data_IF_483900629647
#
_entry.id   IF_483900629647
#
_cell.length_a   1.000
_cell.length_b   1.000
_cell.length_c   1.000
_cell.angle_alpha   90.00
_cell.angle_beta   90.00
_cell.angle_gamma   90.00
#
_symmetry.space_group_name_H-M   'P 1'
#
loop_
_entity.id
_entity.type
_entity.pdbx_description
1 polymer ?
#
# COMPACT_ATOMS: atom_id res chain seq x y z
N UNK A 1 -6.89 -25.75 -13.93
CA UNK A 1 -5.23 -26.43 -12.75
C UNK A 1 -4.75 -25.35 -12.07
N UNK A 2 -4.62 -25.94 -11.04
CA UNK A 2 -3.75 -24.85 -10.28
C UNK A 2 -2.16 -24.47 -10.82
N UNK A 3 -1.76 -23.24 -10.86
CA UNK A 3 0.05 -22.96 -10.81
C UNK A 3 0.58 -22.75 -9.44
N UNK A 4 1.19 -23.95 -9.49
CA UNK A 4 2.07 -24.27 -8.09
C UNK A 4 3.97 -23.64 -8.47
N UNK A 5 3.84 -23.29 -9.25
CA UNK A 5 5.60 -22.69 -9.84
C UNK A 5 5.76 -21.89 -9.01
N UNK A 6 6.70 -21.60 -7.84
CA UNK A 6 7.15 -20.63 -7.03
C UNK A 6 7.85 -19.38 -7.99
N UNK A 7 7.29 -18.15 -7.63
CA UNK A 7 7.53 -16.81 -8.29
C UNK A 7 8.01 -15.88 -7.16
N UNK A 8 8.61 -15.28 -7.26
CA UNK A 8 10.10 -14.46 -6.46
C UNK A 8 9.90 -13.13 -7.40
N UNK A 9 9.98 -12.13 -6.45
CA UNK A 9 9.73 -10.65 -7.03
C UNK A 9 11.08 -10.10 -6.17
N UNK A 10 12.10 -9.17 -6.14
CA UNK A 10 13.01 -8.71 -5.51
C UNK A 10 12.90 -6.88 -6.14
N UNK A 11 12.29 -6.16 -4.91
CA UNK A 11 12.45 -5.23 -4.97
C UNK A 11 12.98 -4.36 -5.57
N UNK A 12 14.08 -4.50 -5.64
CA UNK A 12 15.48 -3.78 -6.02
C UNK A 12 14.99 -3.42 -7.69
N UNK A 13 14.40 -4.46 -8.11
CA UNK A 13 13.99 -4.42 -9.87
C UNK A 13 12.68 -4.34 -10.19
N UNK A 14 11.89 -4.02 -9.53
CA UNK A 14 10.64 -4.20 -9.70
C UNK A 14 10.25 -2.65 -9.92
N UNK A 15 9.46 -2.54 -10.97
CA UNK A 15 8.43 -1.30 -11.58
C UNK A 15 8.43 -0.27 -10.54
N UNK A 16 8.15 1.34 -10.62
CA UNK A 16 7.06 1.50 -9.86
C UNK A 16 5.63 2.43 -10.59
N UNK A 17 5.05 2.10 -10.26
CA UNK A 17 3.79 2.27 -10.60
C UNK A 17 3.85 4.15 -10.76
N UNK A 18 2.45 4.89 -11.43
CA UNK A 18 2.23 6.18 -11.24
C UNK A 18 1.97 7.00 -10.11
N UNK A 19 1.85 6.57 -8.98
CA UNK A 19 2.29 7.23 -7.75
C UNK A 19 3.49 6.90 -7.06
N UNK A 20 3.86 6.16 -7.70
CA UNK A 20 5.46 5.43 -6.53
C UNK A 20 5.60 4.46 -6.27
N UNK A 21 4.33 3.89 -6.22
CA UNK A 21 4.44 2.46 -5.41
C UNK A 21 5.20 1.42 -5.78
N UNK A 22 5.93 0.72 -5.44
CA UNK A 22 7.02 -0.47 -5.94
C UNK A 22 6.35 -1.46 -6.15
N UNK A 23 5.64 -2.40 -7.30
CA UNK A 23 4.98 -3.40 -7.36
C UNK A 23 5.52 -4.62 -6.91
N UNK A 24 4.88 -5.83 -6.03
CA UNK A 24 6.01 -6.60 -5.32
C UNK A 24 5.29 -7.68 -5.70
N UNK A 25 4.72 -9.29 -5.19
CA UNK A 25 4.67 -9.73 -5.67
C UNK A 25 2.91 -9.81 -5.75
N UNK A 26 2.43 -10.36 -7.01
CA UNK A 26 1.25 -10.41 -7.05
C UNK A 26 0.25 -11.97 -7.60
N UNK A 27 -0.64 -12.10 -6.67
CA UNK A 27 -1.59 -13.42 -6.53
C UNK A 27 -2.74 -13.10 -7.38
N UNK A 28 -3.29 -14.20 -7.65
CA UNK A 28 -5.03 -13.77 -8.18
C UNK A 28 -5.39 -13.72 -7.21
N UNK A 29 -5.61 -13.28 -6.16
CA UNK A 29 -6.88 -12.53 -5.09
C UNK A 29 -5.88 -12.08 -4.22
N UNK A 30 -4.46 -11.44 -3.97
CA UNK A 30 -3.81 -10.17 -3.38
C UNK A 30 -2.56 -9.97 -3.96
N UNK A 31 -2.67 -8.86 -4.13
CA UNK A 31 -0.87 -8.31 -4.52
C UNK A 31 -0.29 -7.40 -3.58
N UNK A 32 0.58 -7.27 -3.55
CA UNK A 32 2.06 -6.33 -2.86
C UNK A 32 2.16 -4.97 -3.49
N UNK A 33 2.34 -4.78 -2.63
CA UNK A 33 3.02 -3.05 -3.04
C UNK A 33 3.79 -2.69 -1.88
N UNK A 34 4.94 -1.76 -2.22
CA UNK A 34 5.34 -0.85 -1.13
C UNK A 34 5.76 0.30 -1.73
N UNK A 35 5.93 1.45 -0.12
CA UNK A 35 6.00 2.68 -0.42
C UNK A 35 7.00 2.90 0.50
N UNK A 36 8.09 2.99 -0.48
CA UNK A 36 9.87 3.55 -0.60
C UNK A 36 9.54 4.69 -0.14
N UNK A 37 10.68 5.07 0.98
CA UNK A 37 10.87 6.61 1.32
C UNK A 37 9.73 7.55 0.65
N UNK A 38 9.08 7.66 0.91
CA UNK A 38 7.64 8.44 1.16
C UNK A 38 7.57 9.69 1.91
N UNK A 39 8.31 10.77 0.55
CA UNK A 39 8.72 12.13 1.91
C UNK A 39 7.47 12.56 3.02
N UNK A 40 7.83 13.13 3.57
CA UNK A 40 6.46 14.18 4.43
C UNK A 40 5.66 14.77 3.66
N UNK A 41 4.50 14.61 3.98
CA UNK A 41 3.56 15.79 3.09
C UNK A 41 2.33 15.44 3.77
N UNK A 42 1.14 16.67 3.85
CA UNK A 42 -0.01 16.34 4.12
C UNK A 42 -0.95 16.81 3.56
N UNK A 43 -0.59 16.77 1.99
CA UNK A 43 -1.84 17.33 1.00
C UNK A 43 -2.22 16.16 0.03
N UNK A 44 -2.73 15.13 0.54
CA UNK A 44 -2.99 13.94 -0.28
C UNK A 44 -4.40 13.77 0.00
N UNK A 45 -4.68 13.91 -1.15
CA UNK A 45 -6.45 13.99 -1.25
C UNK A 45 -7.11 12.56 -0.80
N UNK A 46 -8.53 12.64 -0.15
CA UNK A 46 -9.01 11.22 0.11
C UNK A 46 -9.47 10.28 -0.79
N UNK A 47 -9.46 9.40 -0.88
CA UNK A 47 -9.46 7.98 -1.38
C UNK A 47 -10.40 7.01 -0.94
N UNK A 48 -10.92 6.62 -2.27
CA UNK A 48 -11.73 5.37 -1.69
C UNK A 48 -11.44 3.97 -2.77
N UNK A 49 -11.32 2.76 -2.28
CA UNK A 49 -10.76 1.69 -3.29
C UNK A 49 -11.91 0.51 -3.20
N UNK A 50 -11.87 0.02 -4.16
CA UNK A 50 -13.23 -1.09 -3.98
C UNK A 50 -12.22 -2.47 -3.89
N UNK A 51 -10.76 -2.55 -3.19
CA UNK A 51 -10.30 -3.19 -2.28
C UNK A 51 -9.97 -2.72 -1.04
N UNK A 52 -9.77 -3.68 -0.28
CA UNK A 52 -8.91 -3.93 1.19
C UNK A 52 -7.93 -4.10 1.77
N UNK A 53 -7.11 -3.26 1.86
CA UNK A 53 -5.54 -2.84 2.22
C UNK A 53 -5.00 -3.18 3.86
N UNK A 54 -3.89 -3.87 3.95
CA UNK A 54 -3.71 -4.02 4.87
C UNK A 54 -2.12 -3.56 4.96
N UNK A 55 -1.68 -3.28 6.10
CA UNK A 55 -0.68 -2.72 5.85
C UNK A 55 0.56 -2.96 7.25
N UNK A 56 2.02 -2.96 7.36
CA UNK A 56 2.98 -2.94 8.37
C UNK A 56 3.93 -1.75 7.77
N UNK A 57 4.24 -1.13 8.95
CA UNK A 57 5.58 -0.19 8.70
C UNK A 57 6.94 -0.59 9.11
N UNK A 58 7.83 -0.48 7.97
CA UNK A 58 8.98 -0.64 8.38
C UNK A 58 10.06 0.73 8.65
N UNK A 59 9.59 1.65 8.14
CA UNK A 59 10.68 2.84 8.65
C UNK A 59 9.24 4.04 8.96
N UNK A 60 9.95 5.71 9.73
CA UNK A 60 9.00 6.30 9.43
C UNK A 60 7.62 6.60 10.04
N UNK A 61 7.16 7.47 10.12
CA UNK A 61 5.80 7.71 10.90
C UNK A 61 4.55 8.75 9.79
N UNK A 62 3.20 8.07 10.21
CA UNK A 62 2.37 8.66 9.04
C UNK A 62 0.98 8.92 10.16
N UNK A 63 0.35 9.09 9.91
CA UNK A 63 -0.91 9.41 10.14
C UNK A 63 -1.93 8.90 9.21
N UNK A 64 -2.77 7.89 9.59
CA UNK A 64 -4.07 7.55 8.72
C UNK A 64 -5.42 7.92 9.13
N UNK A 65 -5.85 8.94 8.43
CA UNK A 65 -7.22 9.20 8.63
C UNK A 65 -7.96 8.78 7.59
N UNK A 66 -9.36 8.41 8.21
CA UNK A 66 -9.98 6.87 8.11
C UNK A 66 -11.41 7.11 8.47
N UNK A 67 -12.40 7.48 7.78
CA UNK A 67 -13.96 7.72 8.06
C UNK A 67 -13.95 8.72 9.43
N UNK A 68 -13.12 10.11 8.96
CA UNK A 68 -13.23 10.90 10.00
C UNK A 68 -12.56 10.53 11.70
N UNK A 69 -11.89 9.51 11.72
CA UNK A 69 -10.64 8.80 12.69
C UNK A 69 -9.61 9.28 12.16
N UNK A 70 -8.68 9.32 13.10
CA UNK A 70 -6.95 9.56 13.11
C UNK A 70 -5.93 8.44 13.74
N UNK A 71 -5.11 7.55 13.00
CA UNK A 71 -4.30 6.50 13.63
C UNK A 71 -2.86 6.62 12.99
N UNK A 72 -1.99 7.03 14.80
CA UNK A 72 -0.61 7.22 14.31
C UNK A 72 0.16 5.75 13.74
N UNK A 73 0.32 6.04 12.88
CA UNK A 73 1.40 4.41 12.81
C UNK A 73 2.54 4.94 12.29
N UNK A 74 3.72 3.92 13.29
CA UNK A 74 4.90 3.69 13.85
C UNK A 74 5.58 2.28 13.18
N UNK A 75 6.84 2.47 13.27
CA UNK A 75 7.61 0.89 12.96
C UNK A 75 7.29 -0.10 13.58
N UNK A 76 6.89 -1.00 13.00
CA UNK A 76 6.23 -2.18 13.48
C UNK A 76 4.68 -2.30 13.90
N UNK A 77 4.53 -1.26 13.17
CA UNK A 77 2.54 -1.54 13.53
C UNK A 77 2.29 -1.60 12.19
N UNK A 78 0.83 -2.63 12.43
CA UNK A 78 -0.10 -2.81 11.34
C UNK A 78 -1.48 -2.47 11.27
N UNK A 79 -1.80 -1.89 9.77
CA UNK A 79 -3.21 -1.33 10.25
C UNK A 79 -3.80 -1.87 8.98
N UNK A 80 -5.56 -2.02 9.19
CA UNK A 80 -6.56 -2.09 7.83
C UNK A 80 -7.34 -1.28 7.29
N UNK A 81 -7.74 -1.15 6.13
CA UNK A 81 -8.31 -0.28 5.29
C UNK A 81 -9.47 -1.04 4.98
N UNK A 82 -10.67 -0.78 5.04
CA UNK A 82 -11.75 -1.84 4.32
C UNK A 82 -12.28 -1.10 3.15
N UNK A 83 -12.65 -1.91 2.59
CA UNK A 83 -12.92 -1.24 0.97
C UNK A 83 -13.83 -0.59 0.91
N UNK A 84 -13.96 0.10 0.06
CA UNK A 84 -15.05 1.62 0.51
C UNK A 84 -14.68 2.72 1.08
N UNK A 85 -13.74 2.11 2.31
CA UNK A 85 -13.50 3.48 3.48
C UNK A 85 -12.59 4.22 2.47
N UNK A 86 -13.50 5.58 3.27
CA UNK A 86 -12.98 6.64 2.79
C UNK A 86 -11.32 7.21 3.39
N UNK A 87 -10.13 7.46 3.39
CA UNK A 87 -8.91 8.02 3.79
C UNK A 87 -8.00 8.27 3.10
N UNK A 88 -7.06 8.65 3.63
CA UNK A 88 -6.05 9.40 3.09
C UNK A 88 -4.52 9.59 3.92
N UNK A 89 -3.31 10.00 3.63
CA UNK A 89 -2.42 9.46 4.56
C UNK A 89 -1.93 11.10 5.04
N UNK A 90 -1.01 11.12 6.25
CA UNK A 90 -0.38 12.01 6.32
C UNK A 90 1.34 11.48 6.85
N UNK A 91 1.86 12.30 5.92
CA UNK A 91 3.53 11.47 6.34
C UNK A 91 4.49 12.36 6.86
N UNK A 92 4.43 11.92 8.23
CA UNK A 92 4.90 12.74 8.80
C UNK A 92 6.86 12.83 9.36
N UNK A 93 8.03 11.38 8.88
CA UNK A 93 8.99 11.37 8.75
C UNK A 93 8.99 10.49 7.24
N UNK A 94 9.98 10.47 6.58
CA UNK A 94 10.70 9.59 5.82
C UNK A 94 9.92 8.26 5.65
N UNK A 95 8.66 7.83 4.96
CA UNK A 95 8.14 6.61 5.40
C UNK A 95 7.67 5.52 4.57
N UNK A 96 8.11 3.88 4.70
CA UNK A 96 8.39 2.94 3.80
C UNK A 96 7.78 2.03 4.90
N UNK A 97 6.56 1.53 4.01
CA UNK A 97 5.51 0.24 4.57
C UNK A 97 5.24 -0.41 3.67
N UNK A 98 4.91 -1.66 3.59
CA UNK A 98 4.44 -2.48 2.49
C UNK A 98 3.10 -3.35 3.10
N UNK A 99 1.92 -3.07 1.86
CA UNK A 99 0.73 -3.08 1.94
C UNK A 99 0.45 -4.47 0.97
N UNK A 100 -0.87 -5.07 1.22
CA UNK A 100 -1.04 -6.19 0.55
C UNK A 100 -2.32 -5.96 0.16
N UNK A 101 -3.06 -5.90 -0.79
CA UNK A 101 -4.62 -5.86 -1.35
C UNK A 101 -5.24 -6.49 -1.92
N UNK A 102 -6.32 -6.84 -1.38
CA UNK A 102 -7.28 -7.59 -1.95
C UNK A 102 -9.11 -7.05 -2.34
N UNK A 103 -9.25 -7.66 -3.41
CA UNK A 103 -9.00 -7.65 -4.74
C UNK A 103 -7.45 -7.16 -5.22
N UNK A 104 -6.78 -7.61 -6.07
CA UNK A 104 -5.28 -7.22 -6.12
C UNK A 104 -5.46 -5.70 -6.56
N UNK A 105 -4.60 -4.42 -6.47
CA UNK A 105 -5.25 -3.10 -6.70
C UNK A 105 -4.04 -2.88 -7.69
N UNK A 106 -2.66 -3.48 -7.71
CA UNK A 106 -1.86 -3.31 -8.92
C UNK A 106 -1.26 -4.65 -9.25
N UNK A 107 -1.66 -4.62 -10.78
CA UNK A 107 -1.48 -5.97 -11.49
C UNK A 107 -0.90 -5.02 -12.88
N UNK A 108 0.47 -5.64 -13.44
CA UNK A 108 0.99 -4.76 -14.19
C UNK A 108 0.22 -4.17 -14.89
N UNK A 109 0.39 -2.70 -15.38
CA UNK A 109 -0.10 -2.27 -16.34
C UNK A 109 -1.31 -1.57 -15.79
N UNK A 110 -1.51 -1.88 -14.87
CA UNK A 110 -3.50 -1.98 -14.60
C UNK A 110 -3.41 -1.26 -13.39
N UNK A 111 -3.80 -0.51 -13.20
CA UNK A 111 -3.51 0.56 -11.95
C UNK A 111 -5.25 1.07 -11.90
N UNK A 112 -5.79 0.67 -10.60
CA UNK A 112 -6.78 0.74 -10.32
C UNK A 112 -6.61 2.68 -9.78
N UNK A 113 -6.85 3.81 -9.96
CA UNK A 113 -6.57 5.11 -9.88
C UNK A 113 -7.25 5.21 -8.77
#
# INVERSE_FOLDING_TARGET
>A
MTDTTVKKVSSAHSPTGAQGEVYLASGKRVSMRMWRDEQPRNDKPLHKHGYEVVGYVIAGRAELEIEGQTVRLEPGDSWVVPAGAEHTYRILETFTAIEATAPPAQVHGREPS
#
